data_IF_708653059804
#
_entry.id   IF_708653059804
#
_cell.length_a   1.000
_cell.length_b   1.000
_cell.length_c   1.000
_cell.angle_alpha   90.00
_cell.angle_beta   90.00
_cell.angle_gamma   90.00
#
_symmetry.space_group_name_H-M   'P 1'
#
loop_
_entity.id
_entity.type
_entity.pdbx_description
1 polymer ?
#
# COMPACT_ATOMS: atom_id res chain seq x y z
N UNK A 1 4.68 -24.32 9.75
CA UNK A 1 6.04 -23.95 9.37
C UNK A 1 5.59 -22.65 8.55
N UNK A 2 6.89 -21.69 8.17
CA UNK A 2 6.56 -20.43 7.33
C UNK A 2 6.47 -20.79 6.12
N UNK A 3 5.55 -20.58 4.98
CA UNK A 3 5.49 -21.02 3.20
C UNK A 3 5.22 -19.62 2.72
N UNK A 4 5.97 -19.77 1.22
CA UNK A 4 5.28 -18.30 0.83
C UNK A 4 3.73 -18.99 0.25
N UNK A 5 3.13 -17.80 -0.07
CA UNK A 5 1.54 -18.18 -0.91
C UNK A 5 1.71 -17.51 -2.56
N UNK A 6 2.72 -16.43 -2.13
CA UNK A 6 2.30 -15.43 -3.08
C UNK A 6 1.67 -14.29 -3.01
N UNK A 7 1.71 -13.20 -3.72
CA UNK A 7 1.22 -11.92 -4.13
C UNK A 7 0.09 -11.73 -5.26
N UNK A 8 -1.03 -12.10 -5.04
CA UNK A 8 -1.61 -12.00 -6.39
C UNK A 8 -2.18 -10.52 -6.48
N UNK A 9 -1.18 -10.24 -7.31
CA UNK A 9 -1.33 -8.42 -8.17
C UNK A 9 -2.84 -8.01 -8.70
N UNK A 10 -2.87 -8.79 -9.30
CA UNK A 10 -4.26 -8.66 -10.15
C UNK A 10 -5.15 -8.44 -9.11
N UNK A 11 -5.82 -9.03 -8.19
CA UNK A 11 -6.82 -8.97 -6.92
C UNK A 11 -5.94 -7.21 -6.35
N UNK A 12 -5.31 -6.97 -5.56
CA UNK A 12 -4.83 -5.67 -5.97
C UNK A 12 -5.56 -4.63 -6.46
N UNK A 13 -5.15 -4.85 -7.62
CA UNK A 13 -5.75 -4.12 -8.97
C UNK A 13 -6.97 -3.84 -9.17
N UNK A 14 -7.60 -4.63 -8.94
CA UNK A 14 -9.04 -5.00 -9.04
C UNK A 14 -10.00 -4.21 -7.98
N UNK A 15 -9.13 -4.50 -6.89
CA UNK A 15 -9.48 -3.46 -5.69
C UNK A 15 -9.52 -2.38 -5.80
N UNK A 16 -8.66 -2.21 -6.36
CA UNK A 16 -7.70 -0.50 -6.35
C UNK A 16 -8.81 0.25 -7.72
N UNK A 17 -9.08 -0.48 -8.97
CA UNK A 17 -10.08 -0.12 -9.80
C UNK A 17 -11.62 -0.32 -8.81
N UNK A 18 -12.23 -0.65 -8.29
CA UNK A 18 -12.99 -0.64 -7.48
C UNK A 18 -13.38 0.30 -6.33
N UNK A 19 -12.74 0.73 -6.08
CA UNK A 19 -12.39 1.01 -4.66
C UNK A 19 -12.20 2.76 -4.49
N UNK A 20 -10.47 3.08 -5.76
CA UNK A 20 -10.05 4.19 -5.96
C UNK A 20 -10.76 5.32 -5.68
N UNK A 21 -12.41 5.58 -6.16
CA UNK A 21 -13.17 6.52 -6.22
C UNK A 21 -14.45 6.47 -5.40
N UNK A 22 -14.10 5.93 -4.38
CA UNK A 22 -15.35 5.15 -3.68
C UNK A 22 -14.37 4.89 -2.28
N UNK A 23 -15.73 4.29 -0.77
CA UNK A 23 -15.34 3.59 0.23
C UNK A 23 -16.24 2.41 -0.02
N UNK A 24 -14.79 1.62 0.48
CA UNK A 24 -15.61 -0.06 0.84
C UNK A 24 -15.64 0.16 2.06
N UNK A 25 -17.26 -0.02 2.75
CA UNK A 25 -18.14 -0.16 3.98
C UNK A 25 -17.24 -1.02 4.63
N UNK A 26 -16.25 -2.20 4.66
CA UNK A 26 -15.75 -2.72 5.67
C UNK A 26 -14.44 -2.09 6.23
N UNK A 27 -14.40 -1.04 6.00
CA UNK A 27 -13.11 -0.02 6.36
C UNK A 27 -13.59 1.10 6.89
N UNK A 28 -12.97 1.58 7.93
CA UNK A 28 -13.71 2.67 8.23
C UNK A 28 -12.60 4.11 7.62
N UNK A 29 -13.46 5.18 7.06
CA UNK A 29 -12.94 6.18 6.32
C UNK A 29 -12.30 7.06 7.37
N UNK A 30 -11.15 7.43 6.69
CA UNK A 30 -10.69 8.29 7.24
C UNK A 30 -9.79 9.49 6.83
N UNK A 31 -10.33 9.61 5.45
CA UNK A 31 -10.57 11.20 4.84
C UNK A 31 -10.30 12.39 5.37
N UNK A 32 -11.02 12.14 6.43
CA UNK A 32 -10.76 13.77 7.73
C UNK A 32 -10.10 13.18 8.82
N UNK A 33 -9.32 12.51 8.87
CA UNK A 33 -8.85 11.83 10.27
C UNK A 33 -7.29 11.84 9.90
N UNK A 34 -6.67 11.86 8.28
CA UNK A 34 -5.89 11.83 8.28
C UNK A 34 -5.57 10.22 8.17
N UNK A 35 -4.42 9.77 6.83
CA UNK A 35 -4.07 8.54 7.13
C UNK A 35 -4.60 7.62 5.78
N UNK A 36 -5.74 8.64 5.44
CA UNK A 36 -6.80 7.48 4.44
C UNK A 36 -5.53 6.94 3.25
N UNK A 37 -4.64 7.53 2.74
CA UNK A 37 -4.22 7.14 1.30
C UNK A 37 -3.46 5.52 1.89
N UNK A 38 -3.18 5.73 3.00
CA UNK A 38 -2.19 4.80 3.35
C UNK A 38 -3.31 3.09 3.99
N UNK A 39 -4.42 3.82 4.70
CA UNK A 39 -5.67 2.80 4.48
C UNK A 39 -5.94 2.33 3.30
N UNK A 40 -6.56 3.06 2.45
CA UNK A 40 -6.34 2.51 1.03
C UNK A 40 -5.82 1.39 0.01
N UNK A 41 -4.03 1.62 0.39
CA UNK A 41 -3.19 1.00 -0.13
C UNK A 41 -3.07 0.12 0.95
N UNK A 42 -2.98 -0.30 1.91
CA UNK A 42 -3.11 -1.46 2.73
C UNK A 42 -4.55 -2.40 2.49
N UNK A 43 -5.61 -1.93 2.51
CA UNK A 43 -6.86 -2.44 1.78
C UNK A 43 -6.36 -2.90 0.04
N UNK A 44 -5.72 -2.30 -0.79
CA UNK A 44 -5.09 -2.69 -1.88
C UNK A 44 -4.10 -4.18 -1.62
N UNK A 45 -3.07 -4.26 -1.14
CA UNK A 45 -2.42 -5.01 -0.50
C UNK A 45 -3.24 -6.07 0.01
N UNK A 46 -3.93 -5.92 1.23
CA UNK A 46 -4.59 -7.17 1.77
C UNK A 46 -5.34 -7.97 0.64
N UNK A 47 -6.07 -7.11 -0.26
CA UNK A 47 -6.66 -7.64 -1.38
C UNK A 47 -6.02 -8.29 -1.92
N UNK A 48 -5.07 -8.51 -2.63
CA UNK A 48 -3.55 -9.29 -3.41
C UNK A 48 -3.01 -10.28 -2.23
N UNK A 49 -2.51 -10.13 -0.73
CA UNK A 49 -1.87 -10.80 0.42
C UNK A 49 -3.13 -12.15 0.71
N UNK A 50 -4.48 -11.36 1.15
CA UNK A 50 -5.40 -12.53 1.49
C UNK A 50 -4.88 -12.68 3.14
N UNK A 51 -3.81 -12.26 3.53
CA UNK A 51 -2.75 -12.37 5.17
C UNK A 51 -2.43 -11.10 5.57
N UNK A 52 -3.21 -11.06 6.80
CA UNK A 52 -2.51 -10.01 7.60
C UNK A 52 -1.31 -10.13 8.61
N UNK A 53 -0.81 -9.36 9.32
CA UNK A 53 0.01 -9.72 10.79
C UNK A 53 -0.50 -9.46 11.78
N UNK A 54 -0.95 -10.47 12.58
CA UNK A 54 -1.81 -9.66 13.71
C UNK A 54 -0.61 -10.13 15.02
N UNK A 55 0.65 -9.51 15.30
CA UNK A 55 1.95 -9.37 16.56
C UNK A 55 1.34 -8.31 16.72
N UNK A 56 1.18 -8.03 18.13
CA UNK A 56 0.52 -7.36 18.78
C UNK A 56 1.84 -5.73 18.62
N UNK A 57 0.86 -4.76 18.06
CA UNK A 57 2.01 -3.32 18.09
C UNK A 57 2.93 -3.56 16.90
N UNK A 58 3.81 -4.49 16.23
CA UNK A 58 4.60 -4.09 15.30
C UNK A 58 3.77 -4.70 13.97
N UNK A 59 2.79 -5.48 13.93
CA UNK A 59 2.25 -6.57 12.91
C UNK A 59 1.80 -5.37 11.94
N UNK A 60 0.83 -5.95 11.15
CA UNK A 60 -0.20 -5.15 9.84
C UNK A 60 -1.24 -5.53 9.65
N UNK A 61 -2.39 -5.15 10.39
CA UNK A 61 -3.88 -5.84 10.56
C UNK A 61 -4.83 -4.56 10.85
N UNK A 62 -5.65 -4.69 10.70
CA UNK A 62 -6.83 -4.49 10.26
C UNK A 62 -8.37 -5.11 10.99
N UNK A 63 -9.27 -4.92 12.20
CA UNK A 63 -10.22 -5.31 12.86
C UNK A 63 -11.16 -3.89 12.85
N UNK A 64 -10.90 -2.63 12.97
CA UNK A 64 -11.57 -2.12 13.12
C UNK A 64 -11.09 -0.58 13.11
N UNK A 65 -11.62 0.68 12.82
CA UNK A 65 -11.20 1.84 12.77
C UNK A 65 -10.84 1.81 14.80
N UNK A 66 -10.68 1.28 15.52
CA UNK A 66 -10.21 1.25 17.11
C UNK A 66 -9.31 0.31 17.24
N UNK A 67 -9.30 -0.97 16.49
CA UNK A 67 -8.29 -2.24 16.26
C UNK A 67 -7.99 -2.39 15.50
N UNK A 68 -6.50 -1.80 15.11
CA UNK A 68 -5.50 -1.61 13.54
C UNK A 68 -4.42 -1.59 14.19
N UNK A 69 -3.27 -1.50 13.73
CA UNK A 69 -2.09 -0.92 13.74
C UNK A 69 -1.59 -0.08 13.05
N UNK A 70 -0.54 0.97 13.37
CA UNK A 70 -0.09 2.07 13.18
C UNK A 70 0.32 1.85 11.74
N UNK A 71 1.25 0.70 11.39
CA UNK A 71 1.50 0.31 9.92
C UNK A 71 0.02 0.06 8.79
N UNK A 72 -0.69 -0.07 9.32
CA UNK A 72 -2.12 -0.27 8.70
C UNK A 72 -2.47 1.39 7.81
N UNK A 73 -2.16 2.54 8.56
CA UNK A 73 -2.73 3.71 8.37
C UNK A 73 -1.89 5.13 8.41
N UNK A 74 -0.61 4.48 9.04
CA UNK A 74 0.51 5.73 8.74
C UNK A 74 1.64 5.32 7.61
N UNK A 75 2.13 6.31 6.55
CA UNK A 75 2.81 6.36 5.73
C UNK A 75 4.52 5.26 6.09
N UNK A 76 4.87 5.69 6.74
CA UNK A 76 6.76 5.23 7.67
C UNK A 76 5.92 4.02 8.23
N UNK A 77 5.12 3.78 8.97
CA UNK A 77 4.67 2.57 9.82
C UNK A 77 4.88 1.48 8.54
N UNK A 78 3.90 1.81 7.72
CA UNK A 78 3.30 0.49 6.38
C UNK A 78 4.96 0.30 5.74
N UNK A 79 5.70 1.45 5.01
CA UNK A 79 7.03 0.91 4.95
C UNK A 79 8.11 -0.07 5.69
N UNK A 80 7.99 0.13 7.04
CA UNK A 80 9.07 -0.18 8.10
C UNK A 80 8.18 -1.81 8.22
N UNK A 81 6.48 -2.01 8.21
CA UNK A 81 6.46 -3.06 8.25
C UNK A 81 6.79 -4.14 7.21
N UNK A 82 6.53 -3.86 5.57
CA UNK A 82 6.60 -4.02 4.14
C UNK A 82 7.84 -4.66 4.22
N UNK A 83 9.17 -4.09 5.01
CA UNK A 83 10.32 -3.95 4.37
C UNK A 83 10.82 -5.26 5.01
N UNK A 84 10.30 -4.55 6.80
CA UNK A 84 11.00 -5.09 7.51
C UNK A 84 10.50 -6.78 7.83
N UNK A 85 9.19 -6.76 6.96
CA UNK A 85 8.45 -8.39 7.80
C UNK A 85 9.29 -9.84 6.92
N UNK A 86 9.79 -10.31 8.53
CA UNK A 86 10.13 -11.69 8.27
C UNK A 86 9.42 -12.55 8.81
N UNK A 87 7.72 -12.70 9.15
CA UNK A 87 7.09 -13.22 9.48
C UNK A 87 6.01 -13.55 8.56
N UNK A 88 4.70 -14.11 8.77
CA UNK A 88 3.32 -13.85 8.16
C UNK A 88 3.24 -12.34 7.61
N UNK A 89 2.08 -12.54 6.51
CA UNK A 89 1.86 -11.21 5.72
C UNK A 89 2.46 -10.85 4.57
N UNK A 90 2.09 -9.67 4.21
CA UNK A 90 3.28 -9.15 3.01
C UNK A 90 4.69 -8.92 3.64
N UNK A 91 5.29 -9.25 2.25
CA UNK A 91 6.90 -8.10 2.27
C UNK A 91 7.27 -7.76 1.42
N UNK A 92 8.30 -6.65 1.44
CA UNK A 92 8.52 -6.14 -0.21
C UNK A 92 9.86 -5.17 0.41
N UNK A 93 11.14 -5.35 -0.73
CA UNK A 93 12.43 -4.62 -0.77
C UNK A 93 11.82 -2.66 -1.29
N UNK A 94 12.46 -1.93 -1.32
CA UNK A 94 12.84 -0.90 -1.90
C UNK A 94 13.60 -0.93 -3.45
N UNK A 95 12.70 -0.79 -4.23
CA UNK A 95 13.54 -1.17 -5.78
C UNK A 95 13.52 0.23 -6.52
N UNK A 96 14.41 0.83 -7.77
CA UNK A 96 14.10 1.36 -8.65
C UNK A 96 12.73 1.63 -9.33
N UNK A 97 12.79 2.70 -9.59
CA UNK A 97 11.64 3.37 -10.50
C UNK A 97 11.37 2.35 -11.46
N UNK A 98 12.75 2.02 -12.12
CA UNK A 98 12.53 1.52 -13.79
C UNK A 98 12.15 -0.34 -13.63
N UNK A 99 12.19 -0.65 -11.93
CA UNK A 99 11.15 -2.24 -11.11
C UNK A 99 10.03 -1.82 -11.14
N UNK A 100 9.55 -0.98 -10.63
CA UNK A 100 7.97 -0.88 -10.34
C UNK A 100 7.30 -1.40 -11.17
N UNK A 101 6.38 -2.21 -10.58
CA UNK A 101 5.28 -3.26 -11.13
C UNK A 101 3.75 -2.49 -10.57
N UNK A 102 2.96 -3.08 -11.29
CA UNK A 102 1.31 -2.79 -11.26
C UNK A 102 1.24 -3.53 -9.77
N UNK A 103 0.51 -3.08 -8.71
CA UNK A 103 0.26 -3.75 -7.09
C UNK A 103 1.47 -3.36 -6.39
N UNK A 104 2.43 -2.53 -6.91
CA UNK A 104 3.63 -2.25 -6.09
C UNK A 104 2.76 -0.70 -4.93
N UNK A 105 3.57 -0.19 -4.26
CA UNK A 105 3.50 0.98 -3.97
C UNK A 105 4.50 2.16 -4.13
N UNK A 106 4.10 3.34 -4.32
CA UNK A 106 4.81 4.47 -4.79
C UNK A 106 4.67 5.37 -3.12
N UNK A 107 6.11 5.68 -2.31
CA UNK A 107 5.70 6.66 -0.96
C UNK A 107 6.06 8.08 -1.61
N UNK A 108 5.59 9.59 -1.50
CA UNK A 108 5.87 10.03 -1.89
C UNK A 108 5.94 10.89 -0.59
N UNK A 109 7.34 12.01 -0.68
CA UNK A 109 7.64 12.66 0.47
C UNK A 109 8.78 14.05 0.20
N UNK A 110 8.82 14.99 1.23
CA UNK A 110 9.56 15.97 0.67
C UNK A 110 11.17 15.92 2.19
N UNK A 111 11.40 17.18 2.17
CA UNK A 111 12.43 17.26 3.48
C UNK A 111 12.16 16.82 4.77
N UNK A 112 10.83 16.78 4.93
CA UNK A 112 10.21 16.66 6.24
C UNK A 112 9.81 14.89 6.47
N UNK A 113 9.99 14.32 5.46
CA UNK A 113 9.64 12.73 5.37
C UNK A 113 8.49 12.46 4.49
N UNK A 114 7.94 10.96 4.01
CA UNK A 114 7.47 10.39 3.55
C UNK A 114 6.16 10.77 4.05
N UNK A 115 4.82 11.48 3.31
CA UNK A 115 3.24 11.87 3.64
C UNK A 115 2.10 10.81 2.47
N UNK A 116 2.54 10.58 1.86
CA UNK A 116 1.54 10.16 0.72
C UNK A 116 1.92 8.60 0.14
N UNK A 117 0.58 7.76 0.21
CA UNK A 117 1.11 6.41 -0.47
C UNK A 117 0.47 5.15 -1.30
N UNK A 118 0.58 6.15 -2.78
CA UNK A 118 -0.40 5.29 -4.05
C UNK A 118 0.03 4.18 -4.34
N UNK A 119 -0.73 3.20 -4.62
CA UNK A 119 -0.78 2.33 -5.38
C UNK A 119 -0.65 2.88 -6.88
N UNK A 120 0.40 1.67 -6.84
CA UNK A 120 0.73 1.59 -8.76
C UNK A 120 -0.20 0.85 -9.26
N UNK A 121 -0.75 1.22 -10.24
CA UNK A 121 -1.88 0.66 -10.98
C UNK A 121 -1.96 0.30 -12.59
N UNK A 122 -0.95 0.78 -13.22
CA UNK A 122 -0.50 0.62 -14.43
C UNK A 122 0.85 1.29 -15.12
N UNK A 123 1.82 0.26 -15.54
CA UNK A 123 3.04 0.97 -15.95
C UNK A 123 3.19 0.87 -17.86
N UNK A 124 3.71 1.75 -18.15
CA UNK A 124 3.24 1.84 -19.73
C UNK A 124 4.66 2.91 -19.82
N UNK A 125 5.72 2.17 -20.76
CA UNK A 125 6.68 3.31 -21.48
C UNK A 125 7.19 4.60 -20.80
N UNK A 126 7.30 3.47 -19.67
CA UNK A 126 8.06 4.16 -18.50
C UNK A 126 7.24 5.21 -17.98
N UNK A 127 6.20 5.24 -18.06
CA UNK A 127 5.30 6.41 -17.01
C UNK A 127 4.76 5.39 -16.38
N UNK A 128 4.36 5.99 -15.01
CA UNK A 128 3.66 5.29 -13.24
C UNK A 128 2.35 5.98 -13.58
N UNK A 129 1.01 4.79 -13.40
CA UNK A 129 -0.04 5.12 -12.89
C UNK A 129 -0.45 5.39 -11.46
N UNK A 130 -1.43 5.98 -10.80
CA UNK A 130 -1.54 5.71 -9.57
C UNK A 130 -3.05 5.66 -9.00
N UNK A 131 -3.15 5.35 -8.38
CA UNK A 131 -4.51 4.86 -7.07
C UNK A 131 -4.50 5.46 -6.03
N UNK A 132 -5.29 6.64 -5.57
CA UNK A 132 -5.53 6.80 -4.33
C UNK A 132 -6.12 7.31 -3.72
N UNK A 133 -6.72 8.13 -2.42
CA UNK A 133 -7.93 8.04 -1.84
C UNK A 133 -7.58 10.12 -1.85
N UNK A 134 -6.29 10.19 -1.70
CA UNK A 134 -6.02 11.98 -2.02
C UNK A 134 -6.50 12.13 -3.47
N UNK A 135 -7.64 13.34 -3.22
CA UNK A 135 -8.25 13.61 -4.10
C UNK A 135 -9.24 12.36 -5.19
N UNK A 136 -9.03 11.31 -4.61
CA UNK A 136 -10.40 10.03 -4.97
C UNK A 136 -9.82 10.11 -6.89
N UNK A 137 -8.19 9.53 -6.64
CA UNK A 137 -7.91 8.86 -8.27
C UNK A 137 -7.61 7.65 -8.63
N UNK A 138 -8.33 7.38 -10.01
CA UNK A 138 -7.44 6.20 -10.61
C UNK A 138 -6.70 6.14 -11.77
N UNK A 139 -5.44 5.77 -12.34
CA UNK A 139 -5.21 5.85 -13.31
C UNK A 139 -4.76 7.22 -13.37
N UNK A 140 -3.95 8.04 -12.39
CA UNK A 140 -3.20 9.75 -12.09
C UNK A 140 -1.59 9.51 -13.01
N UNK A 141 -0.91 9.79 -13.87
CA UNK A 141 0.02 9.69 -13.73
C UNK A 141 0.86 10.20 -12.48
N UNK A 142 1.75 9.40 -12.47
CA UNK A 142 2.57 9.68 -11.23
C UNK A 142 3.53 11.17 -11.01
N UNK A 143 4.07 11.52 -12.41
CA UNK A 143 4.54 12.98 -12.45
C UNK A 143 3.72 13.99 -12.62
N UNK A 144 2.02 13.93 -12.26
CA UNK A 144 1.60 15.03 -11.91
C UNK A 144 1.11 15.51 -10.31
N UNK A 145 2.24 14.67 -9.93
CA UNK A 145 2.11 15.02 -8.13
C UNK A 145 3.77 15.95 -8.40
N UNK A 146 3.21 16.83 -7.10
CA UNK A 146 4.69 17.56 -6.60
C UNK A 146 5.37 17.30 -5.55
N UNK A 147 6.16 16.69 -5.48
CA UNK A 147 7.05 16.13 -4.72
C UNK A 147 8.53 16.23 -4.63
N UNK A 148 9.43 16.19 -3.85
CA UNK A 148 11.04 16.12 -3.68
C UNK A 148 11.67 14.70 -3.81
N UNK A 149 10.91 13.44 -3.15
CA UNK A 149 11.06 12.48 -2.57
C UNK A 149 10.41 11.48 -3.32
N UNK A 150 10.47 9.96 -3.86
CA UNK A 150 9.66 9.04 -4.07
C UNK A 150 10.43 7.74 -3.53
N UNK A 151 9.79 6.87 -3.07
CA UNK A 151 10.41 5.60 -2.78
C UNK A 151 9.49 4.16 -3.46
N UNK A 152 9.91 3.70 -4.00
CA UNK A 152 9.05 2.31 -4.91
C UNK A 152 9.03 1.21 -3.59
N UNK A 153 8.33 0.86 -3.56
CA UNK A 153 7.91 -0.80 -2.66
C UNK A 153 7.17 -1.68 -3.16
N UNK A 154 8.45 -2.72 -3.77
CA UNK A 154 8.49 -3.58 -4.75
C UNK A 154 8.02 -5.02 -4.01
N UNK A 155 6.31 -5.11 -3.68
CA UNK A 155 5.90 -6.03 -3.01
C UNK A 155 6.44 -7.73 -3.52
N UNK A 156 7.28 -8.46 -2.58
CA UNK A 156 7.66 -9.24 -3.14
C UNK A 156 6.82 -10.62 -3.12
N UNK A 157 6.42 -10.95 -2.30
CA UNK A 157 5.34 -12.09 -2.11
C UNK A 157 4.70 -11.73 -0.34
N UNK A 158 3.62 -13.12 -0.11
CA UNK A 158 3.63 -13.29 1.04
C UNK A 158 3.39 -14.55 1.85
N UNK A 159 3.67 -14.39 3.28
CA UNK A 159 4.43 -15.52 3.84
C UNK A 159 2.61 -16.11 4.78
N UNK A 160 2.66 -17.15 4.70
CA UNK A 160 1.31 -18.10 5.76
C UNK A 160 2.20 -19.01 6.40
N UNK A 161 1.35 -19.25 7.52
CA UNK A 161 1.66 -20.59 8.52
C UNK A 161 1.56 -21.89 7.92
#
# INVERSE_FOLDING_TARGET
MLKETGYHRNDALLYAKKWALDRNPRYLDFENMGGDCTNFASQCIYAGSGVMNYTPVKGWYYNSGRDRTPSWTGVEFLYNFLVGNQSVGPYAVETEEAEAEPGDIVQLGDGSGFYHSPVIVHVSRGHIYVAAHTYDVYMRPLDSYIYEKARFIHIKGVRSW
#
